data_IF_720341935058
#
_entry.id   IF_720341935058
#
_cell.length_a   1.000
_cell.length_b   1.000
_cell.length_c   1.000
_cell.angle_alpha   90.00
_cell.angle_beta   90.00
_cell.angle_gamma   90.00
#
_symmetry.space_group_name_H-M   'P 1'
#
loop_
_entity.id
_entity.type
_entity.pdbx_description
1 polymer ?
#
# COMPACT_ATOMS: atom_id res chain seq x y z
N UNK A 1 -13.55 22.43 45.85
CA UNK A 1 -13.10 21.13 45.02
C UNK A 1 -13.84 21.09 43.75
N UNK A 2 -15.19 21.16 42.99
CA UNK A 2 -15.92 20.79 42.07
C UNK A 2 -15.03 21.46 40.92
N UNK A 3 -14.55 22.98 41.20
CA UNK A 3 -14.18 23.63 39.78
C UNK A 3 -12.48 23.60 39.45
N UNK A 4 -12.16 22.71 40.74
CA UNK A 4 -10.29 22.05 39.99
C UNK A 4 -10.49 21.12 39.56
N UNK A 5 -11.88 20.43 39.88
CA UNK A 5 -11.75 18.85 39.10
C UNK A 5 -12.52 19.11 37.55
N UNK A 6 -13.04 20.15 37.19
CA UNK A 6 -13.64 20.48 36.06
C UNK A 6 -12.48 20.78 35.16
N UNK A 7 -11.88 21.68 35.77
CA UNK A 7 -10.27 22.14 34.87
C UNK A 7 -9.26 21.40 34.31
N UNK A 8 -9.04 20.08 35.85
CA UNK A 8 -8.66 18.97 35.58
C UNK A 8 -9.02 17.91 34.13
N UNK A 9 -10.31 18.16 34.22
CA UNK A 9 -11.09 16.93 33.18
C UNK A 9 -10.75 17.60 31.82
N UNK A 10 -10.79 18.78 31.85
CA UNK A 10 -10.80 19.37 30.41
C UNK A 10 -9.52 19.67 29.72
N UNK A 11 -8.46 19.75 30.77
CA UNK A 11 -6.97 19.74 30.34
C UNK A 11 -6.72 18.07 29.61
N UNK A 12 -7.42 17.15 30.49
CA UNK A 12 -6.70 15.95 29.93
C UNK A 12 -8.05 15.73 29.03
N UNK A 13 -8.99 15.93 28.44
CA UNK A 13 -9.63 15.79 27.20
C UNK A 13 -8.98 16.70 25.88
N UNK A 14 -8.25 17.50 26.42
CA UNK A 14 -8.06 18.78 25.52
C UNK A 14 -6.24 17.70 25.01
N UNK A 15 -5.10 17.16 26.09
CA UNK A 15 -4.43 16.47 26.33
C UNK A 15 -4.69 15.13 25.05
N UNK A 16 -5.83 14.31 25.17
CA UNK A 16 -5.78 13.00 24.64
C UNK A 16 -6.28 13.64 23.34
N UNK A 17 -6.97 14.59 22.51
CA UNK A 17 -7.10 15.09 21.50
C UNK A 17 -6.16 15.53 20.67
N UNK A 18 -5.23 16.08 21.77
CA UNK A 18 -4.08 16.34 20.87
C UNK A 18 -2.69 14.83 20.87
N UNK A 19 -2.81 13.51 21.72
CA UNK A 19 -2.50 12.50 21.53
C UNK A 19 -2.92 11.58 20.16
N UNK A 20 -3.83 12.31 19.51
CA UNK A 20 -4.91 11.40 18.49
C UNK A 20 -4.36 11.46 17.23
N UNK A 21 -3.48 11.96 16.32
CA UNK A 21 -3.05 12.06 15.25
C UNK A 21 -1.14 12.27 15.31
N UNK A 22 -0.96 10.76 16.13
CA UNK A 22 0.35 9.82 15.43
C UNK A 22 0.03 9.97 13.95
N UNK A 23 0.18 10.58 13.02
CA UNK A 23 0.22 10.35 11.64
C UNK A 23 1.63 9.21 11.20
N UNK A 24 1.15 8.21 10.92
CA UNK A 24 1.79 7.28 9.74
C UNK A 24 3.26 8.77 9.25
N UNK A 25 4.56 8.18 9.08
CA UNK A 25 4.86 8.94 8.38
C UNK A 25 5.22 8.49 7.00
N UNK A 26 4.12 9.20 6.08
CA UNK A 26 4.47 9.11 4.77
C UNK A 26 5.62 9.62 4.01
N UNK A 27 6.43 8.40 3.64
CA UNK A 27 7.36 8.27 3.46
C UNK A 27 8.31 9.23 1.53
N UNK A 28 7.00 9.18 1.04
CA UNK A 28 7.11 9.28 -0.78
C UNK A 28 5.96 10.53 -0.64
N UNK A 29 5.49 11.18 0.38
CA UNK A 29 4.46 12.24 0.13
C UNK A 29 4.38 13.39 -0.74
N UNK A 30 5.69 13.73 -0.81
CA UNK A 30 5.77 14.66 -1.73
C UNK A 30 6.63 14.42 -3.29
N UNK A 31 6.66 12.65 -3.28
CA UNK A 31 7.64 12.03 -4.66
C UNK A 31 6.22 11.95 -5.28
N UNK A 32 6.06 13.02 -6.70
CA UNK A 32 5.33 12.40 -7.69
C UNK A 32 5.37 11.10 -8.06
N UNK A 33 7.01 10.35 -8.09
CA UNK A 33 7.12 9.15 -8.69
C UNK A 33 5.99 7.67 -7.91
N UNK A 34 6.00 7.96 -6.37
CA UNK A 34 5.70 7.17 -5.71
C UNK A 34 4.04 7.32 -5.23
N UNK A 35 2.98 6.08 -5.68
CA UNK A 35 1.45 6.27 -5.00
C UNK A 35 1.65 5.39 -3.54
N UNK A 36 1.14 5.81 -2.60
CA UNK A 36 0.99 5.11 -1.69
C UNK A 36 -0.46 4.26 -2.03
N UNK A 37 0.00 2.55 -1.73
CA UNK A 37 -0.69 1.69 -2.06
C UNK A 37 -1.82 1.53 -1.08
N UNK A 38 -1.08 0.94 0.30
CA UNK A 38 -1.48 0.60 1.72
C UNK A 38 -0.93 0.85 2.28
N UNK A 39 -0.90 1.45 3.61
CA UNK A 39 -0.48 1.70 5.06
C UNK A 39 -1.28 0.87 5.95
N UNK A 40 -0.31 -0.03 7.00
CA UNK A 40 -0.87 -0.87 8.14
C UNK A 40 0.07 -2.12 8.44
N UNK A 41 -0.02 -2.56 9.67
CA UNK A 41 0.46 -3.31 10.28
C UNK A 41 2.01 -3.39 10.35
N UNK A 42 2.63 -2.04 10.45
CA UNK A 42 3.73 -1.65 10.40
C UNK A 42 4.75 -1.86 9.22
N UNK A 43 3.91 -1.59 8.26
CA UNK A 43 4.57 -1.59 7.22
C UNK A 43 3.60 -0.63 6.08
N UNK A 44 4.43 0.44 5.19
CA UNK A 44 3.96 0.88 4.02
C UNK A 44 4.68 0.76 2.93
N UNK A 45 3.07 0.50 1.87
CA UNK A 45 3.63 -0.45 0.70
C UNK A 45 3.32 0.79 -0.36
N UNK A 46 4.22 1.15 -1.31
CA UNK A 46 4.13 2.17 -2.50
C UNK A 46 4.61 2.08 -3.87
N UNK A 47 3.63 2.13 -4.64
CA UNK A 47 3.98 1.48 -6.05
C UNK A 47 5.15 2.64 -7.17
N UNK A 48 5.74 2.38 -7.53
CA UNK A 48 6.98 2.91 -8.00
C UNK A 48 6.46 3.39 -9.90
N UNK A 49 5.91 4.02 -9.87
CA UNK A 49 5.33 4.58 -11.35
C UNK A 49 5.56 4.41 -12.31
N UNK A 50 7.17 5.08 -12.34
CA UNK A 50 7.84 4.74 -13.57
C UNK A 50 8.41 3.16 -13.94
N UNK A 51 8.32 2.27 -13.04
CA UNK A 51 8.19 0.79 -13.26
C UNK A 51 6.97 0.03 -13.76
N UNK A 52 5.96 0.98 -14.16
CA UNK A 52 4.74 0.30 -14.53
C UNK A 52 4.59 0.24 -15.87
N UNK A 53 4.74 -1.14 -16.23
CA UNK A 53 4.49 -2.14 -17.23
C UNK A 53 3.83 -2.59 -18.01
N UNK A 54 3.31 -2.44 -19.11
CA UNK A 54 2.02 -3.21 -19.46
C UNK A 54 2.32 -4.30 -20.40
N UNK A 55 2.63 -5.63 -19.69
CA UNK A 55 2.97 -6.66 -20.37
C UNK A 55 2.21 -7.27 -21.51
N UNK A 56 1.00 -7.07 -21.30
CA UNK A 56 0.12 -7.72 -22.34
C UNK A 56 -1.22 -6.40 -22.82
N UNK A 57 -1.29 -6.23 -23.71
CA UNK A 57 -2.58 -5.20 -24.09
C UNK A 57 -3.44 -5.57 -25.26
N UNK A 58 -4.21 -6.97 -24.68
CA UNK A 58 -5.38 -7.32 -25.60
C UNK A 58 -6.90 -7.07 -24.70
N UNK A 59 -7.50 -6.08 -24.71
CA UNK A 59 -8.80 -6.06 -24.17
C UNK A 59 -9.81 -7.31 -24.12
N UNK A 60 -9.81 -8.04 -22.80
CA UNK A 60 -10.25 -7.83 -21.61
C UNK A 60 -8.43 -8.33 -20.81
N UNK A 61 -8.13 -9.33 -21.68
CA UNK A 61 -7.11 -9.88 -21.03
C UNK A 61 -5.56 -8.98 -21.23
N UNK A 62 -5.56 -7.87 -20.02
CA UNK A 62 -4.15 -7.01 -19.23
C UNK A 62 -3.46 -7.81 -18.49
N UNK A 63 -2.19 -7.94 -18.94
CA UNK A 63 -1.20 -7.79 -17.75
C UNK A 63 -0.36 -7.04 -17.14
N UNK A 64 -0.41 -6.29 -16.28
CA UNK A 64 0.33 -5.40 -15.91
C UNK A 64 1.43 -5.58 -14.52
N UNK A 65 2.49 -5.26 -14.88
CA UNK A 65 3.78 -5.37 -13.69
C UNK A 65 3.92 -3.88 -13.35
N UNK A 66 4.66 -4.16 -12.28
CA UNK A 66 5.58 -2.90 -11.59
C UNK A 66 6.21 -3.16 -10.21
N UNK A 67 6.72 -2.14 -9.62
CA UNK A 67 7.77 -2.61 -8.49
C UNK A 67 6.63 -1.75 -7.22
N UNK A 68 6.37 -2.31 -5.91
CA UNK A 68 5.71 -2.48 -4.99
C UNK A 68 7.48 -1.97 -4.00
N UNK A 69 7.31 -0.94 -3.33
CA UNK A 69 8.33 -0.97 -2.33
C UNK A 69 7.57 -0.71 -1.19
N UNK A 70 8.37 -1.17 -0.50
CA UNK A 70 7.71 -1.61 1.05
C UNK A 70 9.14 -1.23 2.47
N UNK A 71 8.38 -0.39 2.75
CA UNK A 71 9.10 0.74 3.84
C UNK A 71 8.49 -0.48 5.60
N UNK A 72 9.01 -1.01 5.97
CA UNK A 72 8.77 -1.16 7.32
C UNK A 72 9.05 0.19 8.26
N UNK A 73 8.05 -0.15 9.41
CA UNK A 73 7.70 0.67 10.48
C UNK A 73 8.77 0.69 11.68
N UNK A 74 9.31 -0.56 11.69
CA UNK A 74 10.21 -1.17 12.91
C UNK A 74 11.29 0.06 12.85
N UNK A 75 11.46 0.81 14.14
CA UNK A 75 12.42 1.51 14.71
C UNK A 75 13.51 1.39 14.06
N UNK A 76 14.15 0.51 12.53
CA UNK A 76 15.35 0.79 12.03
C UNK A 76 14.55 1.00 10.97
N UNK A 77 15.42 2.70 10.18
CA UNK A 77 15.25 3.39 9.62
C UNK A 77 16.04 2.77 7.67
N UNK A 78 16.03 1.46 7.99
CA UNK A 78 16.71 0.89 6.78
C UNK A 78 16.20 0.03 6.24
N UNK A 79 14.93 -0.46 5.96
CA UNK A 79 14.52 -1.67 5.64
C UNK A 79 13.29 -1.46 4.86
N UNK A 80 14.11 -1.43 3.64
CA UNK A 80 13.55 -1.33 2.42
C UNK A 80 13.57 -2.82 1.26
N UNK A 81 12.22 -2.92 1.43
CA UNK A 81 12.05 -4.34 0.24
C UNK A 81 11.65 -3.92 -0.77
N UNK A 82 12.22 -3.99 -2.40
CA UNK A 82 11.65 -3.51 -3.63
C UNK A 82 10.98 -4.93 -4.25
N UNK A 83 9.65 -5.12 -4.57
CA UNK A 83 8.86 -6.33 -4.76
C UNK A 83 8.13 -6.43 -6.22
N UNK A 84 8.96 -7.18 -7.12
CA UNK A 84 8.72 -6.86 -8.86
C UNK A 84 6.89 -7.84 -8.64
N UNK A 85 6.17 -7.47 -8.81
CA UNK A 85 4.62 -7.54 -8.86
C UNK A 85 4.11 -7.66 -10.10
N UNK A 86 2.91 -8.61 -10.37
CA UNK A 86 2.16 -8.69 -11.89
C UNK A 86 1.10 -8.98 -11.25
N UNK A 87 -0.10 -8.56 -12.13
CA UNK A 87 -1.30 -8.47 -12.16
C UNK A 87 -1.94 -8.96 -13.57
N UNK A 88 -2.25 -10.55 -13.37
CA UNK A 88 -3.12 -10.65 -14.53
C UNK A 88 -4.89 -10.62 -14.88
N UNK A 89 -5.06 -10.11 -15.33
CA UNK A 89 -6.73 -9.60 -15.31
C UNK A 89 -7.28 -10.97 -15.77
N UNK A 90 -7.31 -11.88 -17.00
CA UNK A 90 -7.87 -12.91 -17.27
C UNK A 90 -7.95 -13.68 -16.29
N UNK A 91 -7.30 -13.97 -15.28
CA UNK A 91 -6.77 -15.11 -14.13
C UNK A 91 -7.29 -14.50 -12.88
N UNK A 92 -7.13 -13.00 -12.98
CA UNK A 92 -7.70 -12.52 -11.38
C UNK A 92 -6.67 -12.87 -10.36
N UNK A 93 -5.18 -12.90 -11.02
CA UNK A 93 -4.02 -13.76 -10.30
C UNK A 93 -2.88 -12.40 -10.44
N UNK A 94 -2.53 -12.44 -8.84
CA UNK A 94 -1.08 -11.52 -9.07
C UNK A 94 -0.35 -12.64 -8.69
N UNK A 95 1.14 -12.12 -9.10
CA UNK A 95 2.44 -13.19 -9.12
C UNK A 95 3.86 -11.85 -8.94
N UNK A 96 4.82 -12.50 -8.19
CA UNK A 96 5.71 -11.77 -7.82
C UNK A 96 6.96 -12.81 -8.44
N UNK A 97 8.30 -11.65 -8.40
CA UNK A 97 9.48 -12.40 -9.22
C UNK A 97 10.28 -13.25 -7.70
N UNK A 98 10.31 -14.48 -7.98
CA UNK A 98 11.19 -14.88 -6.98
C UNK A 98 12.47 -14.64 -6.92
N UNK A 99 13.60 -15.15 -6.10
CA UNK A 99 15.09 -14.76 -5.84
C UNK A 99 15.77 -15.10 -7.51
N UNK A 100 15.33 -15.86 -8.30
CA UNK A 100 15.81 -16.60 -9.40
C UNK A 100 14.75 -16.12 -10.69
N UNK A 101 14.14 -14.83 -10.91
CA UNK A 101 13.61 -14.01 -11.77
C UNK A 101 12.26 -14.78 -12.20
N UNK A 102 11.67 -15.94 -11.65
CA UNK A 102 10.54 -16.37 -12.14
C UNK A 102 9.90 -16.21 -11.67
N UNK A 103 8.21 -15.86 -12.39
CA UNK A 103 7.09 -15.41 -12.04
C UNK A 103 6.33 -16.33 -10.70
N UNK A 104 6.14 -16.39 -9.79
CA UNK A 104 5.22 -17.03 -8.80
C UNK A 104 4.04 -16.26 -8.46
N UNK A 105 3.18 -17.25 -8.41
CA UNK A 105 2.01 -17.28 -8.29
C UNK A 105 1.72 -16.80 -6.52
N UNK A 106 1.02 -15.69 -6.46
CA UNK A 106 1.02 -15.15 -4.71
C UNK A 106 -0.19 -16.24 -4.66
N UNK A 107 0.26 -17.24 -3.48
CA UNK A 107 -0.99 -18.17 -2.28
C UNK A 107 -1.72 -17.13 -1.72
N UNK A 108 -2.88 -16.38 -1.93
CA UNK A 108 -3.84 -16.51 -0.48
C UNK A 108 -3.87 -17.00 0.14
N UNK A 109 -3.38 -16.98 1.36
CA UNK A 109 -3.83 -17.86 2.29
C UNK A 109 -4.75 -17.57 3.41
N UNK A 110 -5.06 -16.36 3.57
CA UNK A 110 -5.63 -15.49 4.31
C UNK A 110 -6.46 -13.89 3.55
N UNK A 111 -7.61 -14.01 4.33
CA UNK A 111 -8.37 -12.56 3.79
C UNK A 111 -8.14 -11.76 3.67
N UNK A 112 -7.05 -11.09 4.77
CA UNK A 112 -6.50 -9.91 5.02
C UNK A 112 -5.29 -9.75 3.48
N UNK A 113 -4.89 -10.51 3.03
CA UNK A 113 -3.64 -10.70 1.74
C UNK A 113 -4.59 -10.77 0.87
N UNK A 114 -5.74 -11.66 0.72
CA UNK A 114 -6.41 -11.22 -0.83
C UNK A 114 -6.97 -9.49 -0.98
N UNK A 115 -7.20 -8.33 0.28
CA UNK A 115 -7.59 -7.11 0.30
C UNK A 115 -6.21 -6.32 -0.06
N UNK A 116 -5.13 -7.21 0.60
CA UNK A 116 -3.31 -6.06 -0.30
C UNK A 116 -3.47 -6.70 -1.64
N UNK A 117 -3.73 -7.35 -1.94
CA UNK A 117 -3.92 -7.82 -3.55
C UNK A 117 -4.48 -7.14 -4.00
N UNK A 118 -5.92 -7.19 -3.61
CA UNK A 118 -6.56 -5.84 -4.76
C UNK A 118 -6.06 -4.60 -4.80
N UNK A 119 -5.78 -4.31 -3.31
CA UNK A 119 -5.15 -2.72 -3.47
C UNK A 119 -3.80 -2.70 -4.47
N UNK A 120 -3.04 -3.56 -4.64
CA UNK A 120 -1.79 -3.74 -5.94
C UNK A 120 -2.76 -3.59 -7.10
N UNK A 121 -3.64 -4.38 -7.34
CA UNK A 121 -4.33 -4.67 -8.76
C UNK A 121 -4.69 -3.20 -9.13
N UNK A 122 -5.40 -2.81 -8.43
CA UNK A 122 -5.74 -1.47 -8.05
C UNK A 122 -4.99 0.09 -8.71
N UNK A 123 -3.94 -0.23 -7.96
CA UNK A 123 -2.81 0.86 -8.21
C UNK A 123 -2.19 0.59 -9.50
N UNK A 124 -1.78 -0.76 -10.24
CA UNK A 124 -1.47 -0.91 -11.29
C UNK A 124 -2.25 -0.52 -12.50
N UNK A 125 -3.56 -0.51 -12.16
CA UNK A 125 -4.59 -0.55 -13.16
C UNK A 125 -4.82 1.12 -13.50
N UNK A 126 -4.89 1.76 -12.16
CA UNK A 126 -5.39 3.18 -11.96
C UNK A 126 -3.93 3.80 -12.62
N UNK A 127 -2.32 3.32 -12.49
CA UNK A 127 -1.37 3.62 -13.18
C UNK A 127 -1.10 4.07 -14.25
N UNK A 128 -1.69 2.44 -15.22
CA UNK A 128 -1.61 2.30 -16.76
C UNK A 128 -2.61 3.27 -17.39
N UNK A 129 -4.06 3.14 -16.87
CA UNK A 129 -5.27 3.48 -17.34
C UNK A 129 -6.19 4.49 -16.76
N UNK A 130 -5.36 4.74 -16.00
CA UNK A 130 -6.46 5.67 -15.20
C UNK A 130 -8.23 5.08 -14.54
N UNK A 131 -8.23 4.02 -14.39
CA UNK A 131 -9.25 2.92 -13.76
C UNK A 131 -8.80 2.99 -12.71
N UNK A 132 -9.96 2.90 -12.21
CA UNK A 132 -10.24 2.13 -10.97
C UNK A 132 -11.04 0.70 -10.94
N UNK A 133 -10.41 -0.38 -10.28
CA UNK A 133 -10.77 -1.64 -11.07
C UNK A 133 -11.53 -2.45 -10.13
N UNK A 134 -11.33 -2.15 -8.42
CA UNK A 134 -11.89 -2.47 -7.75
C UNK A 134 -12.52 -1.22 -6.93
N UNK A 135 -14.16 -0.82 -6.67
CA UNK A 135 -14.53 0.18 -6.06
C UNK A 135 -14.34 -0.41 -4.52
N UNK A 136 -13.79 0.33 -3.89
CA UNK A 136 -13.35 0.39 -2.50
C UNK A 136 -14.78 0.48 -1.64
#
# INVERSE_FOLDING_TARGET
>A
MKKFLSAAIVALVVALLAHCSAEYRDCYKNDSDYILVRSGHGAHEYLYLPSVDVQEYNPPHYQIAGTIVIIYDDDRKDDISNELVRYNWYTKETFHKDNYGNWRKDEVRKHIEWYARKSIANALFKAAYGINFFNG
#
